data_IF_542174170330
#
_entry.id   IF_542174170330
#
_cell.length_a   1.000
_cell.length_b   1.000
_cell.length_c   1.000
_cell.angle_alpha   90.00
_cell.angle_beta   90.00
_cell.angle_gamma   90.00
#
_symmetry.space_group_name_H-M   'P 1'
#
loop_
_entity.id
_entity.type
_entity.pdbx_description
1 polymer ?
#
# COMPACT_ATOMS: atom_id res chain seq x y z
N UNK A 1 -15.65 -12.72 -18.00
CA UNK A 1 -14.44 -12.02 -17.76
C UNK A 1 -14.36 -10.71 -16.64
N UNK A 2 -13.52 -10.92 -15.44
CA UNK A 2 -13.64 -10.10 -14.83
C UNK A 2 -12.47 -8.90 -14.97
N UNK A 3 -13.80 -7.70 -15.65
CA UNK A 3 -13.15 -6.19 -15.94
C UNK A 3 -12.51 -6.02 -14.52
N UNK A 4 -10.87 -5.82 -14.65
CA UNK A 4 -10.31 -5.25 -13.21
C UNK A 4 -10.43 -3.64 -13.27
N UNK A 5 -11.10 -3.20 -12.45
CA UNK A 5 -11.56 -1.67 -12.41
C UNK A 5 -10.27 -0.74 -12.20
N UNK A 6 -10.52 0.19 -13.06
CA UNK A 6 -9.76 1.72 -12.66
C UNK A 6 -9.19 1.46 -11.30
N UNK A 7 -10.17 1.41 -9.99
CA UNK A 7 -9.80 1.68 -8.96
C UNK A 7 -9.37 0.37 -8.16
N UNK A 8 -8.56 0.19 -7.39
CA UNK A 8 -7.95 -0.62 -6.68
C UNK A 8 -6.63 -0.09 -5.74
N UNK A 9 -6.68 -1.02 -4.52
CA UNK A 9 -6.31 -0.74 -3.15
C UNK A 9 -6.20 0.70 -2.96
N UNK A 10 -6.82 1.52 -2.75
CA UNK A 10 -7.57 2.92 -2.38
C UNK A 10 -6.04 3.61 -3.75
N UNK A 11 -5.97 3.04 -4.73
CA UNK A 11 -5.60 4.19 -5.70
C UNK A 11 -6.64 4.24 -7.26
N UNK A 12 -6.61 5.58 -7.68
CA UNK A 12 -7.33 5.07 -9.03
C UNK A 12 -6.43 5.60 -10.26
N UNK A 13 -6.19 4.96 -11.03
CA UNK A 13 -5.67 4.61 -11.93
C UNK A 13 -5.92 5.44 -13.05
N UNK A 14 -4.82 6.51 -13.59
CA UNK A 14 -5.51 7.52 -14.62
C UNK A 14 -5.74 6.57 -16.01
N UNK A 15 -6.81 7.19 -17.36
CA UNK A 15 -6.86 6.49 -18.71
C UNK A 15 -6.01 6.08 -18.87
N UNK A 16 -5.06 4.85 -19.70
CA UNK A 16 -3.90 4.66 -20.40
C UNK A 16 -4.44 3.53 -21.16
N UNK A 17 -3.36 3.54 -22.54
CA UNK A 17 -3.76 3.12 -23.61
C UNK A 17 -3.51 1.47 -23.11
N UNK A 18 -4.25 0.29 -24.42
CA UNK A 18 -3.88 -0.96 -23.83
C UNK A 18 -2.17 -1.27 -24.09
N UNK A 19 -1.66 -2.19 -23.38
CA UNK A 19 -0.44 -2.60 -23.27
C UNK A 19 0.27 -1.54 -22.46
N UNK A 20 -0.03 -0.72 -21.96
CA UNK A 20 0.71 0.67 -21.40
C UNK A 20 0.96 0.36 -20.22
N UNK A 21 2.45 1.07 -19.01
CA UNK A 21 2.03 0.83 -17.39
C UNK A 21 1.76 2.58 -17.22
N UNK A 22 0.36 2.15 -16.21
CA UNK A 22 0.25 3.93 -15.56
C UNK A 22 1.11 3.61 -14.39
N UNK A 23 1.36 4.87 -14.07
CA UNK A 23 1.96 4.91 -12.42
C UNK A 23 0.90 6.08 -11.78
N UNK A 24 0.63 5.88 -10.30
CA UNK A 24 -0.22 6.85 -9.20
C UNK A 24 0.70 6.60 -8.38
N UNK A 25 0.33 8.27 -7.48
CA UNK A 25 0.94 7.74 -6.43
C UNK A 25 0.41 6.88 -5.30
N UNK A 26 1.20 6.54 -4.50
CA UNK A 26 1.24 5.31 -3.77
C UNK A 26 -0.26 5.56 -2.50
N UNK A 27 -0.75 4.91 -2.42
CA UNK A 27 -2.15 4.31 -1.44
C UNK A 27 -2.05 5.09 -0.01
N UNK A 28 -2.84 5.70 0.40
CA UNK A 28 -2.90 5.98 1.52
C UNK A 28 -2.08 5.48 2.69
N UNK A 29 -1.41 6.36 3.16
CA UNK A 29 -0.59 5.42 4.57
C UNK A 29 0.68 5.58 3.92
N UNK A 30 1.46 5.44 2.73
CA UNK A 30 2.21 5.56 2.54
C UNK A 30 2.79 6.78 1.08
N UNK A 31 4.37 7.04 0.90
CA UNK A 31 4.76 7.74 0.01
C UNK A 31 5.43 7.27 -1.06
N UNK A 32 5.60 7.58 -2.20
CA UNK A 32 6.05 7.01 -3.71
C UNK A 32 5.33 6.92 -4.69
N UNK A 33 5.85 6.22 -5.68
CA UNK A 33 4.77 5.72 -7.06
C UNK A 33 4.80 4.57 -6.91
N UNK A 34 3.19 4.07 -7.61
CA UNK A 34 3.05 2.51 -7.86
C UNK A 34 2.75 2.73 -9.17
N UNK A 35 2.78 1.39 -9.78
CA UNK A 35 2.67 1.32 -11.53
C UNK A 35 1.73 0.22 -11.66
N UNK A 36 1.07 -0.05 -12.85
CA UNK A 36 -0.29 -1.05 -13.14
C UNK A 36 -0.11 -1.10 -14.71
N UNK A 37 -0.51 -2.33 -15.14
CA UNK A 37 -0.05 -2.77 -16.72
C UNK A 37 -1.84 -2.64 -16.81
N UNK A 38 -2.42 -1.64 -18.32
CA UNK A 38 -3.41 -1.30 -18.70
C UNK A 38 -3.08 -2.27 -19.60
N UNK A 39 -3.94 -3.54 -19.83
CA UNK A 39 -4.01 -4.61 -20.75
C UNK A 39 -5.50 -4.59 -21.55
N UNK A 40 -4.76 -5.46 -22.81
CA UNK A 40 -6.24 -5.44 -23.47
C UNK A 40 -7.24 -5.52 -23.24
N UNK A 41 -7.30 -6.28 -22.06
CA UNK A 41 -8.79 -7.06 -21.45
C UNK A 41 -8.92 -6.39 -19.91
N UNK A 42 -8.10 -4.91 -19.62
CA UNK A 42 -8.77 -4.28 -18.83
C UNK A 42 -6.88 -4.34 -17.86
N UNK A 43 -7.58 -3.45 -16.56
CA UNK A 43 -6.14 -3.62 -15.42
C UNK A 43 -5.51 -4.96 -15.16
N UNK A 44 -4.10 -4.72 -14.79
CA UNK A 44 -3.79 -6.23 -14.14
C UNK A 44 -3.72 -6.38 -13.18
N UNK A 45 -4.34 -7.24 -12.39
CA UNK A 45 -3.84 -7.87 -11.40
C UNK A 45 -3.07 -7.35 -10.34
N UNK A 46 -1.96 -8.21 -10.71
CA UNK A 46 -0.58 -7.41 -10.04
C UNK A 46 -0.62 -5.44 -9.95
N UNK A 47 -0.05 -5.13 -9.09
CA UNK A 47 0.07 -4.21 -8.98
C UNK A 47 1.85 -4.18 -8.63
N UNK A 48 2.60 -2.58 -9.11
CA UNK A 48 4.35 -2.73 -8.31
C UNK A 48 4.01 -1.69 -7.23
N UNK A 49 4.60 -1.86 -6.12
CA UNK A 49 4.45 -1.26 -4.89
C UNK A 49 5.55 -1.09 -4.39
N UNK A 50 6.77 -2.06 -4.98
CA UNK A 50 8.15 -1.89 -4.62
C UNK A 50 8.82 -0.26 -4.17
N UNK A 51 7.76 0.67 -4.99
CA UNK A 51 8.90 2.09 -4.59
C UNK A 51 7.51 3.07 -3.45
N UNK A 52 6.90 2.14 -2.81
CA UNK A 52 5.57 2.78 -1.85
C UNK A 52 6.56 2.21 -0.51
N UNK A 53 6.92 3.40 0.04
CA UNK A 53 7.39 3.32 1.34
C UNK A 53 6.23 3.53 2.45
N UNK A 54 6.09 2.46 3.31
CA UNK A 54 4.68 3.46 4.31
C UNK A 54 5.51 4.30 5.31
N UNK A 55 4.42 5.46 5.52
CA UNK A 55 5.30 6.51 6.53
C UNK A 55 4.82 6.03 7.49
N UNK A 56 4.04 5.68 8.34
CA UNK A 56 4.09 4.74 9.91
C UNK A 56 5.23 4.04 9.85
N UNK A 57 5.63 3.35 9.18
CA UNK A 57 7.18 2.50 9.30
C UNK A 57 8.26 3.14 9.09
N UNK A 58 8.02 3.98 8.63
CA UNK A 58 9.09 4.93 8.05
C UNK A 58 9.53 5.58 9.15
N UNK A 59 8.66 6.16 10.17
CA UNK A 59 8.89 7.13 11.23
C UNK A 59 9.08 6.42 12.55
N UNK A 60 8.36 5.22 12.44
CA UNK A 60 8.25 4.29 13.63
C UNK A 60 9.82 4.03 13.63
N UNK A 61 10.56 3.63 12.11
CA UNK A 61 11.75 2.73 12.04
C UNK A 61 13.44 4.04 12.49
N UNK A 62 12.52 5.21 11.87
CA UNK A 62 13.62 6.26 11.91
C UNK A 62 13.83 7.30 13.79
N UNK A 63 12.83 6.64 14.04
CA UNK A 63 13.24 7.16 15.52
C UNK A 63 14.33 6.06 15.65
N UNK A 64 14.29 4.79 16.00
CA UNK A 64 15.49 3.84 16.44
C UNK A 64 16.91 4.51 15.11
N UNK A 65 16.61 4.59 13.85
CA UNK A 65 17.85 4.91 13.36
C UNK A 65 18.43 6.07 13.50
N UNK A 66 18.59 7.13 13.98
CA UNK A 66 19.16 8.46 14.74
C UNK A 66 19.97 8.26 15.43
N UNK A 67 20.31 7.21 16.09
CA UNK A 67 22.12 6.79 16.60
C UNK A 67 22.98 6.36 15.55
N UNK A 68 23.47 6.74 15.43
CA UNK A 68 25.28 6.42 14.25
C UNK A 68 25.56 5.15 14.70
N UNK A 69 25.28 4.19 15.71
CA UNK A 69 25.55 3.05 15.73
C UNK A 69 24.03 2.65 17.05
N UNK A 70 23.10 1.89 16.59
CA UNK A 70 22.12 1.58 17.03
C UNK A 70 22.13 0.04 17.98
N UNK A 71 23.14 -0.29 19.03
CA UNK A 71 22.85 -1.36 19.06
C UNK A 71 21.32 -1.66 19.82
N UNK A 72 20.21 -2.12 19.30
CA UNK A 72 18.95 -2.24 19.34
C UNK A 72 18.92 -3.51 20.46
N UNK A 73 19.05 -3.21 21.58
CA UNK A 73 18.78 -4.39 23.06
C UNK A 73 17.45 -4.73 22.67
N UNK A 74 17.57 -6.23 23.67
CA UNK A 74 16.44 -7.60 23.45
C UNK A 74 14.56 -6.43 24.11
N UNK A 75 14.90 -5.59 24.67
CA UNK A 75 13.47 -4.84 25.23
C UNK A 75 13.04 -3.62 23.88
N UNK A 76 14.28 -2.90 23.34
CA UNK A 76 14.04 -2.13 22.39
C UNK A 76 13.15 -2.96 21.22
N UNK A 77 14.25 -4.31 20.77
CA UNK A 77 13.40 -4.94 19.89
C UNK A 77 12.18 -5.81 20.29
N UNK A 78 11.67 -6.01 21.50
CA UNK A 78 10.21 -6.44 21.53
C UNK A 78 9.51 -5.13 21.42
N UNK A 79 9.40 -3.94 21.57
CA UNK A 79 8.71 -2.55 21.66
C UNK A 79 8.72 -2.66 20.12
N UNK A 80 9.31 -2.39 19.28
CA UNK A 80 9.68 -2.12 17.81
C UNK A 80 8.70 -3.06 17.20
N UNK A 81 8.48 -4.74 17.55
CA UNK A 81 8.06 -5.71 16.88
C UNK A 81 6.43 -5.78 17.56
N UNK A 82 6.10 -4.94 18.81
CA UNK A 82 5.15 -4.95 18.90
C UNK A 82 4.11 -3.64 18.27
N UNK A 83 5.22 -2.38 17.92
CA UNK A 83 4.59 -1.73 17.05
C UNK A 83 4.06 -1.93 15.77
N UNK A 84 5.18 -2.68 15.05
CA UNK A 84 4.92 -3.05 13.56
C UNK A 84 3.91 -3.95 13.84
N UNK A 85 3.47 -5.05 14.79
CA UNK A 85 2.31 -5.60 14.72
C UNK A 85 0.61 -4.64 14.82
N UNK A 86 1.45 -3.85 15.19
CA UNK A 86 -0.27 -2.77 15.62
C UNK A 86 0.17 -2.16 14.53
N UNK A 87 0.78 -1.07 13.19
CA UNK A 87 0.41 -0.77 11.89
C UNK A 87 -0.06 -1.82 11.20
N UNK A 88 0.15 -2.88 11.10
CA UNK A 88 0.32 -4.12 10.08
C UNK A 88 -1.63 -4.05 10.53
N UNK A 89 -1.88 -4.31 11.35
CA UNK A 89 -3.40 -4.29 11.81
C UNK A 89 -4.18 -3.08 11.33
N UNK A 90 -3.54 -2.15 11.59
CA UNK A 90 -4.08 -0.87 11.18
C UNK A 90 -4.27 -0.63 9.45
N UNK A 91 -3.31 -1.27 8.99
CA UNK A 91 -2.90 -1.40 7.56
C UNK A 91 -4.22 -2.27 7.01
N UNK A 92 -4.22 -3.52 7.75
CA UNK A 92 -5.40 -4.25 7.39
C UNK A 92 -6.66 -3.94 8.01
N UNK A 93 -6.83 -3.18 8.68
CA UNK A 93 -8.59 -2.74 8.47
C UNK A 93 -9.12 -1.58 7.78
N UNK A 94 -8.21 -0.81 7.73
CA UNK A 94 -8.10 0.37 6.36
C UNK A 94 -8.26 -0.45 5.18
N UNK A 95 -7.78 -1.53 4.53
CA UNK A 95 -7.82 -2.78 3.57
C UNK A 95 -9.63 -3.19 3.47
N UNK A 96 -9.85 -3.33 4.28
CA UNK A 96 -11.15 -4.45 4.77
C UNK A 96 -11.89 -3.76 4.75
N UNK A 97 -12.14 -2.07 5.03
CA UNK A 97 -13.55 -0.95 4.58
C UNK A 97 -13.42 -0.70 3.99
N UNK A 98 -12.18 -0.20 3.00
CA UNK A 98 -12.36 -0.01 1.42
C UNK A 98 -12.57 -1.40 0.75
N UNK A 99 -12.65 -2.59 1.10
CA UNK A 99 -13.19 -3.83 0.85
C UNK A 99 -14.64 -3.83 0.36
N UNK A 100 -15.09 -3.38 1.90
CA UNK A 100 -16.62 -3.10 2.21
C UNK A 100 -17.28 -2.31 1.61
N UNK A 101 -16.31 -1.09 1.39
CA UNK A 101 -16.99 0.20 0.68
C UNK A 101 -17.30 -0.40 -0.59
N UNK A 102 -16.46 -1.43 -1.53
CA UNK A 102 -16.48 -2.07 -2.46
C UNK A 102 -17.91 -2.84 -3.08
N UNK A 103 -17.68 -3.18 -2.16
CA UNK A 103 -19.16 -4.28 -2.20
C UNK A 103 -20.52 -3.80 -2.38
N UNK A 104 -20.21 -2.37 -1.73
CA UNK A 104 -21.65 -1.99 -1.18
C UNK A 104 -22.35 -0.79 -2.42
N UNK A 105 -20.72 -0.15 -2.89
CA UNK A 105 -21.11 0.54 -3.79
C UNK A 105 -21.22 -0.39 -5.39
N UNK A 106 -21.52 -1.45 -5.68
CA UNK A 106 -21.59 -2.13 -6.69
C UNK A 106 -22.96 -2.91 -6.35
N UNK A 107 -23.97 -2.53 -5.73
CA UNK A 107 -25.44 -3.18 -5.69
C UNK A 107 -26.09 -1.87 -5.81
N UNK A 108 -26.02 -0.94 -6.84
CA UNK A 108 -27.19 0.04 -7.91
C UNK A 108 -26.58 -0.03 -9.02
#
# INVERSE_FOLDING_TARGET
>A
MNVQRAFAFNIRWPRTNFNQVANSSCPKGSTGVSYRLCKINGWASNLVLSECKSTKIDSHLNKYSQDLNPKINSYQAFNIIEDLSRITLDAKLDYDEDNFRRESNSRY
#
